data_IF_618403467031
#
_entry.id   IF_618403467031
#
_cell.length_a   1.000
_cell.length_b   1.000
_cell.length_c   1.000
_cell.angle_alpha   90.00
_cell.angle_beta   90.00
_cell.angle_gamma   90.00
#
_symmetry.space_group_name_H-M   'P 1'
#
loop_
_entity.id
_entity.type
_entity.pdbx_description
1 polymer ?
#
# COMPACT_ATOMS: atom_id res chain seq x y z
N UNK A 1 14.48 36.79 -17.68
CA UNK A 1 15.69 37.45 -16.52
C UNK A 1 16.72 35.76 -16.29
N UNK A 2 16.23 34.82 -16.31
CA UNK A 2 17.30 33.34 -16.38
C UNK A 2 17.61 33.03 -17.76
N UNK A 3 17.23 33.18 -18.55
CA UNK A 3 17.62 32.98 -20.04
C UNK A 3 19.21 33.46 -20.36
N UNK A 4 18.68 35.06 -19.86
CA UNK A 4 20.47 35.82 -20.15
C UNK A 4 21.25 35.79 -19.01
N UNK A 5 20.98 35.50 -18.19
CA UNK A 5 21.98 34.66 -16.84
C UNK A 5 22.42 33.95 -17.67
N UNK A 6 22.34 32.79 -18.47
CA UNK A 6 22.65 31.58 -19.29
C UNK A 6 23.38 32.13 -20.25
N UNK A 7 23.04 32.90 -21.24
CA UNK A 7 23.33 33.12 -22.43
C UNK A 7 24.78 34.09 -21.81
N UNK A 8 24.78 35.03 -20.86
CA UNK A 8 25.76 36.30 -19.83
C UNK A 8 26.94 34.43 -20.20
N UNK A 9 26.59 33.47 -18.83
CA UNK A 9 27.55 32.23 -18.82
C UNK A 9 28.12 32.13 -19.89
N UNK A 10 27.71 32.06 -20.79
CA UNK A 10 28.46 31.04 -22.37
C UNK A 10 28.88 31.98 -22.65
N UNK A 11 28.50 33.19 -22.84
CA UNK A 11 29.96 34.10 -22.92
C UNK A 11 30.80 34.07 -22.20
N UNK A 12 30.58 34.23 -21.23
CA UNK A 12 32.09 33.69 -20.36
C UNK A 12 32.77 32.51 -20.30
N UNK A 13 32.03 31.96 -20.91
CA UNK A 13 33.14 30.56 -21.51
C UNK A 13 32.68 29.32 -20.77
N UNK A 14 31.54 29.26 -19.68
CA UNK A 14 31.15 28.17 -18.59
C UNK A 14 30.22 27.29 -19.78
N UNK A 15 30.92 25.99 -18.87
CA UNK A 15 30.13 24.76 -19.38
C UNK A 15 29.00 24.40 -19.01
N UNK A 16 28.21 24.58 -19.29
CA UNK A 16 26.64 24.43 -18.76
C UNK A 16 26.51 22.59 -19.41
N UNK A 17 26.13 22.41 -18.72
CA UNK A 17 25.55 20.57 -18.40
C UNK A 17 24.06 20.44 -18.65
N UNK A 18 23.21 21.51 -18.06
CA UNK A 18 21.98 21.30 -17.62
C UNK A 18 21.42 22.58 -17.05
N UNK A 19 20.46 22.65 -17.18
CA UNK A 19 19.42 23.63 -16.03
C UNK A 19 17.88 23.30 -15.34
N UNK A 20 18.32 23.63 -14.06
CA UNK A 20 17.37 23.37 -13.14
C UNK A 20 15.97 24.60 -12.50
N UNK A 21 14.64 24.11 -13.10
CA UNK A 21 13.91 25.24 -12.51
C UNK A 21 12.90 24.74 -11.85
N UNK A 22 12.33 25.75 -10.47
CA UNK A 22 11.24 25.39 -9.76
C UNK A 22 10.14 25.59 -10.30
N UNK A 23 9.73 26.76 -10.93
CA UNK A 23 8.36 26.64 -11.92
C UNK A 23 8.81 26.57 -13.23
N UNK A 24 7.39 25.79 -13.59
CA UNK A 24 7.08 25.34 -14.74
C UNK A 24 7.03 26.02 -15.93
N UNK A 25 8.24 26.31 -16.11
CA UNK A 25 9.26 27.71 -17.25
C UNK A 25 10.23 26.59 -18.09
N UNK A 26 10.99 25.21 -18.16
CA UNK A 26 11.25 24.97 -18.89
C UNK A 26 11.37 24.95 -20.61
N UNK A 27 10.33 25.25 -21.32
CA UNK A 27 10.11 25.08 -22.66
C UNK A 27 10.63 26.82 -23.09
N UNK A 28 10.05 27.83 -21.64
CA UNK A 28 10.54 29.00 -22.26
C UNK A 28 11.55 29.67 -22.13
N UNK A 29 12.40 28.88 -20.66
CA UNK A 29 13.79 29.10 -20.75
C UNK A 29 14.51 28.38 -22.30
N UNK A 30 14.15 26.97 -22.46
CA UNK A 30 15.23 26.51 -23.76
C UNK A 30 15.15 27.29 -24.86
N UNK A 31 13.61 27.75 -25.01
CA UNK A 31 13.67 28.66 -26.54
C UNK A 31 14.65 29.88 -26.59
N UNK A 32 15.17 30.08 -25.80
CA UNK A 32 16.02 31.60 -25.06
C UNK A 32 17.24 31.78 -25.19
N UNK A 33 18.05 30.42 -25.10
CA UNK A 33 19.12 30.19 -24.44
C UNK A 33 19.90 29.76 -25.73
N UNK A 34 21.02 30.23 -25.85
CA UNK A 34 21.95 29.87 -27.19
C UNK A 34 22.74 28.45 -27.10
N UNK A 35 22.51 27.48 -25.98
CA UNK A 35 22.76 26.26 -25.94
C UNK A 35 21.90 25.09 -25.67
N UNK A 36 22.00 24.29 -26.75
CA UNK A 36 20.89 23.04 -26.31
C UNK A 36 21.64 22.18 -25.18
N UNK A 37 21.08 22.30 -24.06
CA UNK A 37 21.34 21.54 -22.85
C UNK A 37 19.75 21.57 -22.01
N UNK A 38 19.78 20.06 -21.56
CA UNK A 38 18.25 19.76 -20.72
C UNK A 38 18.01 20.65 -19.82
N UNK A 39 16.79 21.15 -20.00
CA UNK A 39 15.98 22.20 -18.67
C UNK A 39 14.94 21.31 -17.92
N UNK A 40 15.10 20.97 -16.95
CA UNK A 40 14.22 20.04 -16.18
C UNK A 40 13.21 21.61 -15.56
N UNK A 41 11.32 21.74 -15.28
CA UNK A 41 11.06 22.28 -14.38
C UNK A 41 10.64 21.42 -13.28
N UNK A 42 9.74 22.57 -12.62
CA UNK A 42 9.20 22.23 -11.35
C UNK A 42 9.80 20.99 -10.64
N UNK A 43 11.42 21.30 -10.58
CA UNK A 43 11.77 20.72 -9.86
C UNK A 43 11.94 21.44 -8.20
N UNK A 44 12.06 20.41 -7.01
CA UNK A 44 12.27 20.69 -5.47
C UNK A 44 13.59 21.12 -5.44
N UNK A 45 13.80 21.88 -5.23
CA UNK A 45 15.05 22.70 -5.36
C UNK A 45 15.21 22.84 -3.48
N UNK A 46 14.38 22.50 -2.61
CA UNK A 46 14.47 22.68 -1.38
C UNK A 46 15.49 21.58 -0.86
N UNK A 47 16.99 21.89 -0.08
CA UNK A 47 18.21 21.49 0.61
C UNK A 47 19.46 21.23 -0.38
N UNK A 48 18.60 21.34 -1.80
CA UNK A 48 20.02 21.59 -3.01
C UNK A 48 20.84 22.69 -2.60
N UNK A 49 22.38 21.93 -2.05
CA UNK A 49 23.38 23.10 -1.95
C UNK A 49 24.26 23.31 -3.67
N UNK A 50 24.59 24.21 -3.15
CA UNK A 50 25.72 24.88 -4.28
C UNK A 50 26.87 23.76 -4.21
N UNK A 51 27.08 23.28 -5.64
CA UNK A 51 28.31 22.56 -5.57
C UNK A 51 27.64 20.96 -5.63
N UNK A 52 27.02 20.71 -5.19
CA UNK A 52 26.14 19.22 -5.25
C UNK A 52 26.30 18.98 -6.73
N UNK A 53 26.11 17.45 -6.91
CA UNK A 53 26.52 16.72 -7.96
C UNK A 53 25.20 15.97 -8.63
N UNK A 54 24.71 16.82 -9.66
CA UNK A 54 23.30 17.08 -9.96
C UNK A 54 23.26 15.58 -11.26
N UNK A 55 22.39 14.66 -11.43
CA UNK A 55 22.29 14.23 -12.45
C UNK A 55 21.20 14.29 -13.22
N UNK A 56 21.46 14.80 -14.30
CA UNK A 56 20.36 15.87 -15.14
C UNK A 56 19.70 15.08 -16.56
N UNK A 57 18.60 14.34 -16.50
CA UNK A 57 18.65 14.18 -18.31
C UNK A 57 16.90 14.42 -18.58
N UNK A 58 16.83 15.11 -20.17
CA UNK A 58 15.71 15.31 -20.76
C UNK A 58 15.11 14.28 -21.49
N UNK A 59 14.24 13.46 -21.50
CA UNK A 59 14.06 12.22 -22.49
C UNK A 59 13.10 13.09 -24.30
N UNK A 60 13.75 13.20 -25.02
CA UNK A 60 13.44 12.83 -25.93
C UNK A 60 11.75 12.65 -26.75
N UNK A 61 11.05 13.28 -27.54
CA UNK A 61 9.72 12.56 -27.39
C UNK A 61 9.88 11.74 -28.17
N UNK A 62 8.65 10.48 -28.20
CA UNK A 62 9.16 9.36 -29.07
C UNK A 62 10.74 8.01 -28.51
N UNK A 63 11.41 8.69 -27.42
CA UNK A 63 12.13 7.82 -26.77
C UNK A 63 11.83 7.09 -25.86
N UNK A 64 12.18 5.87 -25.80
CA UNK A 64 12.04 4.74 -24.28
C UNK A 64 13.54 4.40 -23.59
N UNK A 65 14.46 4.83 -23.79
CA UNK A 65 15.55 5.25 -23.17
C UNK A 65 15.91 6.19 -22.14
N UNK A 66 15.91 5.84 -20.97
CA UNK A 66 16.23 6.57 -19.82
C UNK A 66 17.80 6.43 -19.03
N UNK A 67 18.82 7.16 -19.09
CA UNK A 67 20.29 6.43 -18.30
C UNK A 67 20.07 6.71 -17.10
N UNK A 68 19.51 7.94 -16.71
CA UNK A 68 19.46 8.24 -15.15
C UNK A 68 18.03 7.18 -14.39
N UNK A 69 17.41 6.46 -14.98
CA UNK A 69 16.77 5.79 -14.85
C UNK A 69 17.40 4.11 -14.70
N UNK A 70 18.75 4.00 -15.02
CA UNK A 70 19.57 3.23 -15.06
C UNK A 70 20.16 2.78 -13.30
N UNK A 71 20.04 2.17 -12.95
CA UNK A 71 20.76 1.53 -11.36
C UNK A 71 22.30 2.26 -11.97
N UNK A 72 22.68 1.65 -13.05
CA UNK A 72 24.16 1.49 -12.57
C UNK A 72 24.57 2.90 -13.26
N UNK A 73 24.04 3.53 -14.40
CA UNK A 73 24.63 4.82 -14.77
C UNK A 73 24.13 6.10 -14.02
N UNK A 74 23.09 5.66 -13.43
CA UNK A 74 22.49 6.74 -12.38
C UNK A 74 23.89 6.72 -11.11
N UNK A 75 24.05 5.69 -10.70
CA UNK A 75 25.22 5.20 -9.95
C UNK A 75 26.52 6.23 -10.05
N UNK A 76 27.10 5.80 -11.19
CA UNK A 76 28.11 6.13 -12.17
C UNK A 76 27.91 7.82 -12.15
N UNK A 77 27.12 8.50 -12.38
CA UNK A 77 26.69 9.70 -12.37
C UNK A 77 26.68 10.47 -11.35
N UNK A 78 26.08 9.58 -10.14
CA UNK A 78 26.07 10.43 -8.64
C UNK A 78 27.58 10.27 -7.93
N UNK A 79 28.57 9.33 -8.74
CA UNK A 79 29.75 9.04 -7.90
C UNK A 79 29.17 8.44 -6.60
N UNK A 80 28.12 7.19 -6.54
CA UNK A 80 27.34 6.84 -5.54
C UNK A 80 28.14 5.29 -4.83
N UNK A 81 29.43 4.91 -5.35
CA UNK A 81 29.91 3.94 -4.83
C UNK A 81 28.82 2.28 -5.06
N UNK A 82 29.82 1.20 -4.97
CA UNK A 82 28.95 -0.26 -5.44
C UNK A 82 28.03 -0.33 -4.41
N UNK A 83 28.42 -0.30 -2.77
CA UNK A 83 27.14 -0.45 -1.46
C UNK A 83 26.30 -0.23 -1.95
N UNK A 84 26.14 1.13 -2.06
CA UNK A 84 24.66 1.69 -2.50
C UNK A 84 23.62 1.12 -3.73
N UNK A 85 24.03 0.21 -4.45
CA UNK A 85 23.26 0.03 -5.71
C UNK A 85 22.49 -0.74 -5.69
N UNK A 86 21.79 -1.29 -4.49
CA UNK A 86 20.39 -1.77 -3.90
C UNK A 86 19.64 -0.50 -3.66
N UNK A 87 19.94 0.03 -2.75
CA UNK A 87 18.74 1.35 -2.60
C UNK A 87 18.84 2.46 -3.91
N UNK A 88 19.88 2.62 -4.79
CA UNK A 88 19.87 2.88 -6.48
C UNK A 88 18.70 2.20 -7.04
N UNK A 89 18.84 0.77 -6.90
CA UNK A 89 18.13 -0.21 -8.09
C UNK A 89 16.61 0.19 -7.21
N UNK A 90 15.98 0.14 -6.09
CA UNK A 90 14.83 0.61 -5.70
C UNK A 90 14.40 2.21 -6.58
N UNK A 91 15.33 3.11 -5.68
CA UNK A 91 14.66 3.98 -6.55
C UNK A 91 14.49 4.31 -7.56
N UNK A 92 15.77 3.89 -8.61
CA UNK A 92 15.27 4.57 -10.34
C UNK A 92 14.14 3.80 -10.72
N UNK A 93 13.29 3.11 -9.71
CA UNK A 93 12.29 2.65 -10.48
C UNK A 93 11.14 3.73 -10.58
N UNK A 94 11.11 4.57 -9.84
CA UNK A 94 10.07 5.44 -9.44
C UNK A 94 10.54 6.81 -10.64
N UNK A 95 12.02 6.48 -11.60
CA UNK A 95 12.23 6.95 -12.73
C UNK A 95 11.82 6.77 -14.24
N UNK A 96 11.51 5.29 -14.03
CA UNK A 96 11.85 4.52 -15.15
C UNK A 96 10.83 5.30 -16.43
N UNK A 97 10.38 5.98 -16.37
CA UNK A 97 9.05 6.82 -17.53
C UNK A 97 9.06 8.34 -16.98
N UNK A 98 9.83 8.97 -16.05
CA UNK A 98 10.54 10.11 -16.10
C UNK A 98 10.49 10.94 -17.50
N UNK A 99 9.69 11.86 -17.89
CA UNK A 99 10.32 12.64 -19.26
C UNK A 99 11.60 13.55 -18.85
N UNK A 100 11.75 13.68 -17.93
CA UNK A 100 12.68 14.53 -17.41
C UNK A 100 12.93 14.26 -15.83
N UNK A 101 14.33 14.11 -15.56
CA UNK A 101 15.06 13.26 -14.52
C UNK A 101 15.99 14.49 -13.72
N UNK A 102 15.84 15.13 -12.66
CA UNK A 102 17.36 15.98 -11.88
C UNK A 102 16.87 15.36 -10.55
N UNK A 103 17.96 15.08 -9.87
CA UNK A 103 18.29 14.23 -9.23
C UNK A 103 19.73 14.18 -8.89
N UNK A 104 19.63 14.42 -7.03
CA UNK A 104 21.04 14.21 -6.68
C UNK A 104 21.21 13.55 -4.96
N UNK A 105 22.48 13.07 -5.18
CA UNK A 105 23.12 11.97 -3.70
C UNK A 105 22.56 12.91 -2.83
N UNK A 106 21.70 13.25 -1.49
CA UNK A 106 21.40 13.02 -0.15
C UNK A 106 22.96 13.12 0.48
N UNK A 107 23.90 14.13 0.93
CA UNK A 107 24.83 13.59 1.44
C UNK A 107 24.92 13.63 3.09
N UNK A 108 23.62 14.29 3.48
CA UNK A 108 23.16 14.27 4.87
C UNK A 108 21.82 13.68 5.21
N UNK A 109 21.68 13.23 6.28
CA UNK A 109 20.21 12.85 6.50
C UNK A 109 19.40 14.09 6.49
N UNK A 110 17.85 13.41 5.79
CA UNK A 110 17.06 14.89 6.14
C UNK A 110 16.95 15.59 7.52
N UNK A 111 16.91 16.78 8.30
CA UNK A 111 16.87 17.37 9.33
C UNK A 111 15.58 16.70 10.11
N UNK A 112 15.31 15.84 10.79
CA UNK A 112 14.27 15.16 11.96
C UNK A 112 12.84 16.47 11.78
N UNK A 113 12.06 16.06 11.58
CA UNK A 113 10.65 17.21 11.39
C UNK A 113 10.79 17.89 12.69
N UNK A 114 10.09 19.52 13.11
CA UNK A 114 10.41 19.83 14.42
C UNK A 114 8.48 18.85 14.91
N UNK A 115 8.62 19.41 16.74
CA UNK A 115 7.45 18.55 16.98
C UNK A 115 6.18 19.02 16.95
N UNK A 116 6.06 20.24 15.86
CA UNK A 116 4.98 20.54 15.88
C UNK A 116 4.51 20.15 14.49
N UNK A 117 5.34 19.78 13.49
CA UNK A 117 5.16 19.12 12.47
C UNK A 117 4.64 18.11 11.98
N UNK A 118 4.52 17.69 11.01
CA UNK A 118 4.16 15.97 10.65
C UNK A 118 5.08 15.22 10.96
N UNK A 119 5.00 14.33 11.67
CA UNK A 119 6.45 13.26 11.79
C UNK A 119 5.86 11.77 12.55
N UNK A 120 6.56 10.76 11.97
CA UNK A 120 6.68 9.47 12.50
C UNK A 120 7.80 9.11 13.07
N UNK A 121 7.74 8.96 14.57
CA UNK A 121 8.85 8.33 15.31
C UNK A 121 8.96 6.90 15.13
N UNK A 122 10.20 6.74 14.83
CA UNK A 122 10.30 5.23 14.32
C UNK A 122 11.43 4.80 15.12
N UNK A 123 11.68 3.27 15.74
CA UNK A 123 12.32 2.65 16.04
C UNK A 123 12.99 1.55 14.93
N UNK A 124 14.37 1.90 14.97
CA UNK A 124 15.45 1.66 13.61
C UNK A 124 16.79 1.06 14.43
N UNK A 125 16.61 0.10 14.54
CA UNK A 125 18.23 -0.23 15.26
C UNK A 125 18.32 -0.17 16.82
N UNK A 126 17.10 -0.43 17.40
CA UNK A 126 17.15 0.50 18.47
C UNK A 126 16.78 1.13 19.41
N UNK A 127 17.24 2.42 18.52
CA UNK A 127 16.93 4.28 19.06
C UNK A 127 15.66 4.52 18.20
N UNK A 128 15.31 5.78 18.84
CA UNK A 128 13.85 6.09 18.24
C UNK A 128 14.66 7.19 17.28
N UNK A 129 14.30 7.45 15.89
CA UNK A 129 14.57 8.31 14.97
C UNK A 129 12.83 8.79 14.31
N UNK A 130 12.95 10.34 14.58
CA UNK A 130 12.02 10.96 13.77
C UNK A 130 12.01 11.34 12.19
N UNK A 131 11.02 11.10 11.14
CA UNK A 131 10.98 10.53 10.53
C UNK A 131 9.68 11.98 9.68
N UNK A 132 9.74 12.60 8.39
CA UNK A 132 9.00 12.90 7.58
C UNK A 132 7.77 12.11 7.23
N UNK A 133 6.46 12.44 7.34
CA UNK A 133 5.31 10.85 6.78
C UNK A 133 5.97 9.98 5.48
N UNK A 134 6.90 11.10 4.24
CA UNK A 134 6.64 10.54 2.93
C UNK A 134 8.22 9.32 3.41
N UNK A 135 8.84 10.09 4.05
CA UNK A 135 10.15 9.33 4.57
C UNK A 135 10.01 8.17 4.91
N UNK A 136 8.92 7.70 6.21
CA UNK A 136 8.62 6.93 7.26
C UNK A 136 8.16 6.05 5.96
N UNK A 137 7.28 6.00 4.56
CA UNK A 137 7.19 4.87 3.95
C UNK A 137 8.28 4.09 3.67
N UNK A 138 9.86 4.69 3.37
CA UNK A 138 10.38 3.89 2.66
C UNK A 138 11.03 2.59 4.32
N UNK A 139 11.19 3.38 5.12
CA UNK A 139 11.45 2.47 6.95
C UNK A 139 10.13 1.36 7.23
N UNK A 140 9.14 1.88 7.48
CA UNK A 140 8.38 1.54 7.85
C UNK A 140 7.80 0.03 6.89
N UNK A 141 7.99 -0.34 5.44
CA UNK A 141 8.34 -1.29 4.72
C UNK A 141 9.07 -2.08 4.91
N UNK A 142 10.41 -2.45 5.47
CA UNK A 142 11.22 -2.79 5.94
C UNK A 142 11.34 -3.11 7.46
N UNK A 143 10.86 -2.61 8.28
CA UNK A 143 10.93 -2.68 9.59
C UNK A 143 10.13 -2.89 9.76
N UNK A 144 9.75 -3.96 11.26
CA UNK A 144 8.63 -5.43 11.48
C UNK A 144 7.61 -4.06 12.01
N UNK A 145 6.36 -4.94 12.37
CA UNK A 145 5.47 -4.06 13.54
C UNK A 145 5.57 -3.76 14.67
N UNK A 146 5.18 -3.07 15.07
CA UNK A 146 5.95 -2.12 16.04
C UNK A 146 7.20 -1.56 16.21
N UNK A 147 7.24 -0.77 14.68
CA UNK A 147 8.55 0.28 14.39
C UNK A 147 8.09 1.53 14.23
N UNK A 148 6.82 1.95 14.40
CA UNK A 148 6.16 3.33 14.70
C UNK A 148 5.60 3.03 16.17
N UNK A 149 6.15 4.37 16.52
CA UNK A 149 5.98 4.66 18.33
C UNK A 149 5.34 5.23 18.16
N UNK A 150 5.21 6.85 17.63
CA UNK A 150 4.33 7.84 17.60
C UNK A 150 4.11 8.57 16.74
N UNK A 151 3.34 8.64 16.14
CA UNK A 151 2.70 9.75 14.90
C UNK A 151 1.74 10.97 15.08
N UNK A 152 2.45 11.99 14.52
CA UNK A 152 1.66 13.33 14.60
C UNK A 152 1.21 13.42 13.10
N UNK A 153 -0.41 13.46 12.87
CA UNK A 153 -0.43 13.79 11.10
C UNK A 153 -1.60 15.03 11.69
N UNK A 154 -1.03 16.37 11.06
CA UNK A 154 -2.25 17.25 11.67
C UNK A 154 -3.20 17.37 10.75
N UNK A 155 -3.38 16.65 9.91
CA UNK A 155 -4.63 16.22 8.58
C UNK A 155 -5.60 14.65 9.10
N UNK A 156 -5.57 14.26 10.00
CA UNK A 156 -6.00 13.57 10.88
C UNK A 156 -6.21 13.60 11.97
N UNK A 157 -7.37 14.05 12.44
CA UNK A 157 -8.04 14.66 13.46
C UNK A 157 -7.59 13.56 14.77
N UNK A 158 -7.85 12.45 15.03
CA UNK A 158 -7.28 11.36 15.86
C UNK A 158 -5.98 10.91 16.03
N UNK A 159 -5.13 12.07 15.22
CA UNK A 159 -3.34 11.92 15.34
C UNK A 159 -2.88 13.63 15.05
N UNK A 160 -3.50 14.32 15.42
CA UNK A 160 -3.47 15.53 15.20
C UNK A 160 -2.65 16.51 15.92
N UNK A 161 -3.09 16.33 17.31
CA UNK A 161 -1.47 16.34 18.37
C UNK A 161 -0.59 15.01 18.97
N UNK A 162 -0.79 14.64 17.91
CA UNK A 162 0.37 13.20 18.40
C UNK A 162 -0.22 12.37 19.12
N UNK A 163 -0.06 11.01 18.58
CA UNK A 163 -1.01 9.64 19.10
C UNK A 163 0.51 8.80 19.54
N UNK A 164 0.70 7.88 20.57
CA UNK A 164 1.32 6.64 20.40
C UNK A 164 0.50 5.81 19.85
N UNK A 165 0.99 4.70 19.04
CA UNK A 165 1.15 3.98 18.44
C UNK A 165 1.18 2.15 18.79
N UNK A 166 0.89 1.14 18.51
CA UNK A 166 1.49 0.13 18.48
C UNK A 166 1.96 -0.55 17.29
N UNK A 167 1.34 0.33 16.29
CA UNK A 167 1.87 0.19 14.45
C UNK A 167 1.06 1.41 13.88
N UNK A 168 2.02 1.43 12.44
CA UNK A 168 1.57 2.00 11.55
C UNK A 168 2.04 1.28 10.36
N UNK A 169 1.05 1.60 9.43
CA UNK A 169 1.39 1.24 7.74
C UNK A 169 1.06 2.39 6.67
N UNK A 170 2.36 2.97 5.89
CA UNK A 170 1.94 3.84 5.34
C UNK A 170 1.87 3.29 3.62
N UNK A 171 1.27 3.20 2.41
CA UNK A 171 0.97 2.75 1.40
C UNK A 171 1.08 3.91 0.63
N UNK A 172 2.10 4.82 -0.37
CA UNK A 172 2.91 5.70 -0.97
C UNK A 172 1.72 5.07 -2.23
N UNK A 173 0.75 6.34 -2.78
CA UNK A 173 0.08 6.04 -3.92
C UNK A 173 0.66 6.18 -4.91
N UNK A 174 1.46 6.77 -5.03
CA UNK A 174 2.34 6.71 -6.28
C UNK A 174 3.21 5.36 -6.50
N UNK A 175 3.19 4.53 -5.51
CA UNK A 175 3.70 3.03 -5.61
C UNK A 175 2.86 1.87 -6.67
N UNK A 176 1.65 2.60 -6.26
CA UNK A 176 0.66 1.63 -7.28
C UNK A 176 0.55 2.20 -8.79
N UNK A 177 1.03 3.45 -8.87
CA UNK A 177 1.11 3.89 -10.61
C UNK A 177 1.83 2.61 -11.19
N UNK A 178 2.83 2.12 -10.49
CA UNK A 178 3.80 1.64 -11.19
C UNK A 178 3.88 0.34 -11.02
N UNK A 179 2.71 -0.24 -10.66
CA UNK A 179 2.36 -1.89 -10.65
C UNK A 179 0.75 -1.92 -11.88
N UNK A 180 0.31 -0.92 -12.11
CA UNK A 180 -0.71 -0.89 -12.93
C UNK A 180 -0.99 -0.19 -14.08
N UNK A 181 0.38 0.20 -14.43
CA UNK A 181 0.64 0.54 -16.34
C UNK A 181 -0.44 1.27 -16.59
N UNK A 182 -1.14 2.24 -15.79
CA UNK A 182 -2.05 3.00 -16.34
C UNK A 182 -1.39 3.70 -16.88
N UNK A 183 -2.74 4.64 -18.05
CA UNK A 183 -2.27 6.18 -18.74
C UNK A 183 -2.18 7.35 -17.75
N UNK A 184 -1.25 8.24 -17.72
CA UNK A 184 -1.26 9.42 -17.10
C UNK A 184 -2.34 10.18 -16.40
N UNK A 185 -3.03 10.73 -15.50
CA UNK A 185 -3.79 11.42 -15.16
C UNK A 185 -5.12 10.75 -15.53
N UNK A 186 -5.77 9.36 -15.79
CA UNK A 186 -6.54 8.76 -15.39
C UNK A 186 -6.89 8.50 -13.59
N UNK A 187 -6.12 8.25 -13.34
CA UNK A 187 -6.42 8.14 -11.89
C UNK A 187 -5.19 9.28 -10.95
N UNK A 188 -5.51 9.59 -9.46
CA UNK A 188 -5.32 10.73 -8.52
C UNK A 188 -4.02 9.87 -8.00
N UNK A 189 -3.12 9.10 -8.30
CA UNK A 189 -2.32 8.23 -7.42
C UNK A 189 -0.73 9.12 -6.27
N UNK A 190 -1.74 10.54 -6.26
CA UNK A 190 -0.58 11.66 -5.39
C UNK A 190 -1.12 11.50 -3.95
N UNK A 191 -0.37 11.01 -3.08
CA UNK A 191 0.14 11.35 -1.19
C UNK A 191 -0.04 9.94 -0.96
N UNK A 192 -0.24 9.57 0.60
CA UNK A 192 -0.21 8.50 0.94
C UNK A 192 -0.99 8.33 2.07
N UNK A 193 -1.58 7.00 2.07
CA UNK A 193 -2.38 6.02 2.70
C UNK A 193 -1.85 5.18 4.20
N UNK A 194 -2.60 6.20 5.26
CA UNK A 194 -1.86 5.96 6.34
C UNK A 194 -3.23 5.00 7.54
N UNK A 195 -2.55 4.01 7.64
CA UNK A 195 -3.43 2.86 8.73
C UNK A 195 -2.52 3.02 10.10
N UNK A 196 -3.28 3.40 11.63
CA UNK A 196 -2.68 3.32 12.40
C UNK A 196 -3.48 2.45 13.37
N UNK A 197 -2.56 1.63 14.26
CA UNK A 197 -2.91 1.13 15.44
C UNK A 197 -2.86 2.07 16.76
N UNK A 198 -3.88 2.13 17.05
CA UNK A 198 -3.69 3.49 18.58
C UNK A 198 -3.27 2.37 19.55
N UNK A 199 -2.49 2.54 20.34
CA UNK A 199 -2.25 1.74 22.10
C UNK A 199 -3.30 2.07 22.79
N UNK A 200 -4.11 1.14 22.74
CA UNK A 200 -5.41 1.29 23.31
C UNK A 200 -5.66 0.33 24.66
N UNK A 201 -5.86 0.57 25.50
CA UNK A 201 -6.57 -0.61 26.70
C UNK A 201 -7.78 -1.24 26.63
N UNK A 202 -7.35 -2.66 26.14
CA UNK A 202 -8.28 -3.68 26.02
C UNK A 202 -9.23 -3.72 27.19
N UNK A 203 -10.44 -3.81 27.25
CA UNK A 203 -11.23 -3.59 28.32
C UNK A 203 -12.15 -4.88 28.26
N UNK A 204 -12.22 -6.08 29.30
CA UNK A 204 -12.83 -7.28 29.11
C UNK A 204 -14.55 -7.11 28.95
N UNK A 205 -15.02 -7.14 27.98
CA UNK A 205 -16.30 -6.78 27.86
C UNK A 205 -17.32 -7.95 28.39
N UNK A 206 -16.36 -9.03 29.07
CA UNK A 206 -17.80 -10.15 29.73
C UNK A 206 -18.54 -9.74 30.96
N UNK A 207 -18.08 -8.91 31.73
CA UNK A 207 -18.93 -8.50 32.79
C UNK A 207 -20.06 -7.38 32.35
N UNK A 208 -19.59 -6.30 31.17
CA UNK A 208 -21.05 -6.17 30.69
C UNK A 208 -21.70 -6.88 29.99
N UNK A 209 -21.49 -7.33 28.89
CA UNK A 209 -22.29 -8.80 28.22
C UNK A 209 -23.26 -9.47 29.31
N UNK A 210 -22.56 -9.59 30.77
CA UNK A 210 -23.17 -10.67 31.80
C UNK A 210 -24.42 -9.86 31.75
N UNK A 211 -24.78 -8.45 32.31
CA UNK A 211 -25.33 -7.88 32.77
C UNK A 211 -26.15 -7.37 31.96
N UNK A 212 -26.03 -6.88 30.31
CA UNK A 212 -27.20 -7.15 29.20
C UNK A 212 -27.91 -8.15 29.20
N UNK A 213 -27.33 -9.19 29.28
CA UNK A 213 -28.00 -10.72 28.88
C UNK A 213 -28.36 -11.26 29.65
N UNK A 214 -28.33 -11.28 31.08
CA UNK A 214 -28.87 -12.06 31.94
C UNK A 214 -27.99 -13.24 32.00
N UNK A 215 -26.97 -13.85 31.05
CA UNK A 215 -26.35 -14.61 30.92
C UNK A 215 -24.93 -14.71 31.73
N UNK A 216 -24.52 -16.10 31.98
CA UNK A 216 -22.83 -15.48 32.37
C UNK A 216 -22.01 -15.65 31.26
N UNK A 217 -20.96 -14.55 31.03
CA UNK A 217 -20.47 -14.28 29.92
C UNK A 217 -18.80 -14.42 30.99
N UNK A 218 -18.11 -14.79 29.87
CA UNK A 218 -16.57 -15.69 30.32
C UNK A 218 -15.44 -15.33 29.47
N UNK A 219 -14.43 -14.15 29.36
CA UNK A 219 -13.53 -14.76 28.31
C UNK A 219 -12.41 -15.73 28.50
N UNK A 220 -12.84 -16.36 26.99
CA UNK A 220 -11.90 -17.81 27.17
C UNK A 220 -10.57 -17.74 26.67
N UNK A 221 -10.65 -16.91 26.07
CA UNK A 221 -8.96 -16.77 25.06
C UNK A 221 -8.69 -15.69 24.11
N UNK A 222 -7.55 -15.02 23.83
CA UNK A 222 -7.74 -13.45 23.51
C UNK A 222 -8.50 -14.26 22.23
N UNK A 223 -8.53 -13.17 21.29
CA UNK A 223 -9.24 -13.16 19.46
C UNK A 223 -7.96 -13.87 19.10
N UNK A 224 -6.96 -13.38 18.79
CA UNK A 224 -5.46 -14.74 18.00
C UNK A 224 -5.79 -15.73 18.19
N UNK A 225 -6.00 -16.21 19.30
CA UNK A 225 -5.60 -17.97 19.88
C UNK A 225 -7.30 -18.27 19.33
N UNK A 226 -8.34 -17.87 19.56
CA UNK A 226 -9.81 -18.56 19.18
C UNK A 226 -9.46 -18.18 17.37
N UNK A 227 -9.08 -17.41 16.77
CA UNK A 227 -8.75 -17.73 15.13
C UNK A 227 -8.14 -18.07 14.99
N UNK A 228 -7.04 -18.90 15.43
CA UNK A 228 -5.81 -19.66 15.11
C UNK A 228 -6.66 -20.74 14.92
N UNK A 229 -7.22 -21.38 16.62
CA UNK A 229 -7.80 -22.74 16.66
C UNK A 229 -8.60 -22.93 15.69
N UNK A 230 -9.43 -21.97 15.42
CA UNK A 230 -10.64 -22.35 14.30
C UNK A 230 -10.19 -22.07 12.92
N UNK A 231 -9.34 -21.06 12.34
CA UNK A 231 -8.14 -21.94 11.37
C UNK A 231 -8.23 -23.13 11.14
N UNK A 232 -6.83 -23.67 12.15
CA UNK A 232 -6.53 -25.29 12.18
C UNK A 232 -7.90 -26.17 12.00
N UNK A 233 -9.12 -25.94 12.08
CA UNK A 233 -10.18 -26.80 11.79
C UNK A 233 -10.16 -27.09 10.17
N UNK A 234 -9.51 -26.46 9.23
CA UNK A 234 -9.57 -26.36 8.17
C UNK A 234 -9.02 -27.70 7.42
N UNK A 235 -9.92 -28.65 6.51
CA UNK A 235 -9.48 -29.91 6.20
C UNK A 235 -7.89 -29.73 5.63
N UNK A 236 -6.88 -30.60 5.82
CA UNK A 236 -5.79 -30.72 4.90
C UNK A 236 -4.74 -29.26 4.89
N UNK A 237 -4.71 -28.75 6.27
CA UNK A 237 -4.09 -27.70 6.59
C UNK A 237 -2.76 -28.51 7.03
N UNK A 238 -1.70 -28.08 6.57
CA UNK A 238 -0.36 -28.64 6.73
C UNK A 238 -0.13 -28.29 8.65
N UNK A 239 0.66 -28.79 8.87
CA UNK A 239 1.79 -28.89 10.22
C UNK A 239 2.38 -27.16 10.32
N UNK A 240 1.78 -26.70 11.25
CA UNK A 240 3.36 -25.75 11.45
C UNK A 240 3.16 -24.83 10.22
N UNK A 241 1.52 -24.73 9.79
CA UNK A 241 0.72 -23.52 9.29
C UNK A 241 1.05 -22.45 9.88
N UNK A 242 0.64 -20.97 9.70
CA UNK A 242 0.52 -19.78 10.01
C UNK A 242 -0.79 -19.00 9.64
N UNK A 243 -1.45 -18.68 10.31
CA UNK A 243 -2.93 -18.02 10.25
C UNK A 243 -2.81 -16.47 9.83
N UNK A 244 -3.26 -16.04 9.35
CA UNK A 244 -3.61 -15.10 8.86
C UNK A 244 -4.90 -14.49 8.44
N UNK A 245 -5.10 -13.54 9.61
CA UNK A 245 -6.78 -12.90 10.16
C UNK A 245 -6.46 -11.66 9.38
N UNK A 246 -7.56 -11.41 8.13
CA UNK A 246 -7.34 -10.28 7.79
C UNK A 246 -9.11 -9.69 7.95
N UNK A 247 -8.82 -8.63 8.80
CA UNK A 247 -9.72 -7.72 9.37
C UNK A 247 -10.15 -6.83 8.65
N UNK A 248 -10.94 -5.59 8.71
CA UNK A 248 -11.06 -4.57 8.76
C UNK A 248 -9.65 -3.82 8.64
N UNK A 249 -9.40 -3.30 10.12
CA UNK A 249 -8.41 -2.55 10.47
C UNK A 249 -6.76 -3.11 10.47
N UNK A 250 -6.66 -4.40 11.18
CA UNK A 250 -5.73 -5.36 11.41
C UNK A 250 -5.64 -6.36 10.42
N UNK A 251 -4.13 -6.67 10.18
CA UNK A 251 -3.32 -7.86 9.56
C UNK A 251 -2.90 -8.82 11.06
N UNK A 252 -3.02 -9.85 11.14
CA UNK A 252 -3.24 -10.93 12.79
C UNK A 252 -2.49 -11.70 12.08
N UNK A 253 -0.71 -11.91 12.04
CA UNK A 253 0.01 -13.69 11.74
C UNK A 253 -0.09 -13.96 13.01
N UNK A 254 -0.48 -15.35 12.82
CA UNK A 254 -0.89 -16.14 14.56
C UNK A 254 0.07 -17.43 13.70
N UNK A 255 1.84 -17.71 14.24
CA UNK A 255 2.05 -19.07 14.17
C UNK A 255 2.56 -19.50 15.22
N UNK A 256 3.46 -20.51 15.42
CA UNK A 256 3.67 -21.25 16.66
C UNK A 256 4.39 -20.41 17.80
N UNK A 257 3.57 -19.57 19.04
CA UNK A 257 4.27 -19.21 20.35
C UNK A 257 4.82 -17.74 19.44
N UNK A 258 4.31 -17.27 18.37
CA UNK A 258 3.94 -16.15 17.99
C UNK A 258 3.23 -15.26 17.33
N UNK A 259 2.83 -13.98 18.18
CA UNK A 259 1.62 -13.61 17.63
C UNK A 259 1.37 -11.65 16.94
N UNK A 260 2.04 -11.81 15.67
CA UNK A 260 2.02 -10.40 14.89
C UNK A 260 0.62 -9.44 14.73
N UNK A 261 0.25 -8.35 14.83
CA UNK A 261 -0.73 -7.74 14.89
C UNK A 261 -0.06 -6.39 14.02
N UNK A 262 -0.42 -5.91 12.61
CA UNK A 262 -0.06 -4.95 12.12
C UNK A 262 -1.23 -3.98 11.79
N UNK A 263 -1.27 -3.09 11.80
CA UNK A 263 -2.06 -1.84 10.98
C UNK A 263 -2.12 -1.81 9.99
N UNK A 264 -3.72 -1.51 9.19
CA UNK A 264 -3.93 -1.45 7.75
C UNK A 264 -4.15 -3.04 7.22
N UNK A 265 -5.70 -3.40 6.80
CA UNK A 265 -6.46 -4.16 6.30
C UNK A 265 -7.06 -3.94 4.89
N UNK A 266 -8.31 -4.17 4.89
CA UNK A 266 -9.13 -4.12 4.25
C UNK A 266 -9.19 -2.53 3.87
N UNK A 267 -9.80 -1.56 5.26
CA UNK A 267 -9.88 -0.41 5.27
C UNK A 267 -8.78 0.72 4.52
N UNK A 268 -7.37 -0.09 4.77
CA UNK A 268 -6.21 0.69 4.01
C UNK A 268 -6.59 0.56 2.08
N UNK A 269 -7.30 -0.49 1.30
CA UNK A 269 -8.04 -0.94 0.12
C UNK A 269 -8.73 0.27 -0.19
N UNK A 270 -9.52 0.11 0.69
CA UNK A 270 -10.96 1.15 0.36
C UNK A 270 -10.95 2.58 0.63
N UNK A 271 -9.67 3.15 1.55
CA UNK A 271 -9.21 4.57 1.49
C UNK A 271 -8.57 4.76 0.45
N UNK A 272 -7.04 3.98 -0.33
CA UNK A 272 -6.54 4.30 -1.56
C UNK A 272 -7.63 4.11 -2.42
N UNK A 273 -8.12 3.58 -2.71
CA UNK A 273 -9.52 3.13 -4.11
C UNK A 273 -10.52 4.52 -4.15
N UNK A 274 -10.50 4.98 -2.73
CA UNK A 274 -11.62 6.21 -2.97
C UNK A 274 -10.78 7.51 -2.94
N UNK A 275 -9.27 7.42 -2.73
CA UNK A 275 -8.98 8.37 -2.95
C UNK A 275 -8.00 8.62 -4.52
N UNK A 276 -7.90 7.84 -4.75
CA UNK A 276 -7.12 7.72 -6.27
C UNK A 276 -8.22 7.52 -7.32
N UNK A 277 -9.43 6.92 -6.86
CA UNK A 277 -10.35 7.32 -8.42
C UNK A 277 -11.24 8.68 -7.41
N UNK A 278 -11.06 9.03 -6.40
CA UNK A 278 -11.79 10.23 -5.98
C UNK A 278 -13.46 10.10 -6.06
N UNK A 279 -13.80 8.96 -5.77
CA UNK A 279 -15.04 8.83 -5.04
C UNK A 279 -15.58 8.26 -3.73
N UNK A 280 -16.81 8.14 -3.23
CA UNK A 280 -17.04 7.77 -1.95
C UNK A 280 -16.84 6.81 -1.48
N UNK A 281 -15.96 6.55 -0.10
CA UNK A 281 -15.87 5.54 0.65
C UNK A 281 -17.06 4.20 0.62
N UNK A 282 -18.12 4.38 0.85
CA UNK A 282 -18.81 3.45 0.17
C UNK A 282 -19.29 3.05 -0.59
N UNK A 283 -18.93 3.59 -1.95
CA UNK A 283 -18.59 2.91 -3.35
C UNK A 283 -17.38 2.31 -3.51
N UNK A 284 -16.11 2.73 -3.12
CA UNK A 284 -15.02 2.31 -3.02
C UNK A 284 -14.89 0.64 -2.36
N UNK A 285 -15.63 0.61 -1.34
CA UNK A 285 -15.38 -0.36 -0.34
C UNK A 285 -16.73 -1.55 -1.28
N UNK A 286 -17.06 -1.60 -2.05
CA UNK A 286 -17.84 -1.99 -2.70
C UNK A 286 -17.42 -2.36 -4.05
N UNK A 287 -16.61 -1.67 -4.92
CA UNK A 287 -15.86 -1.79 -6.04
C UNK A 287 -14.15 -2.28 -5.89
N UNK A 288 -14.13 -2.81 -4.67
CA UNK A 288 -12.68 -3.16 -4.34
C UNK A 288 -12.97 -4.79 -4.44
N UNK A 289 -14.33 -5.27 -4.12
CA UNK A 289 -14.38 -6.39 -3.54
C UNK A 289 -15.12 -6.98 -4.73
N UNK A 290 -15.64 -6.21 -5.51
CA UNK A 290 -16.93 -6.63 -7.49
C UNK A 290 -16.10 -6.52 -8.93
N UNK A 291 -16.14 -7.59 -9.33
CA UNK A 291 -15.32 -7.35 -10.89
C UNK A 291 -16.69 -5.71 -11.19
N UNK A 292 -16.00 -4.99 -11.95
CA UNK A 292 -16.63 -4.38 -12.94
C UNK A 292 -16.79 -4.50 -14.43
N UNK A 293 -17.79 -3.40 -15.08
CA UNK A 293 -17.80 -3.48 -16.46
C UNK A 293 -18.29 -2.40 -17.11
N UNK A 294 -17.79 -1.79 -18.10
CA UNK A 294 -17.61 -1.21 -19.06
C UNK A 294 -19.19 -0.93 -19.94
N UNK A 295 -20.18 -0.19 -19.68
CA UNK A 295 -21.21 -0.46 -20.51
C UNK A 295 -21.24 0.31 -21.63
N UNK A 296 -21.17 -0.32 -23.29
CA UNK A 296 -20.82 0.26 -24.64
C UNK A 296 -22.31 0.45 -25.24
N UNK A 297 -23.32 0.21 -24.75
CA UNK A 297 -24.52 0.84 -25.10
C UNK A 297 -25.44 0.16 -24.31
N UNK A 298 -27.12 0.58 -24.86
CA UNK A 298 -28.50 -0.15 -24.04
C UNK A 298 -28.07 -1.43 -23.28
N UNK A 299 -27.71 -2.21 -24.04
CA UNK A 299 -28.01 -3.93 -24.29
C UNK A 299 -26.41 -4.70 -24.19
N UNK A 300 -25.35 -3.88 -23.94
CA UNK A 300 -23.70 -4.50 -24.55
C UNK A 300 -23.11 -3.92 -23.11
N UNK A 301 -22.24 -4.92 -22.74
CA UNK A 301 -21.00 -4.49 -21.99
C UNK A 301 -19.97 -5.09 -21.74
N UNK A 302 -18.60 -4.85 -21.30
CA UNK A 302 -17.33 -5.17 -21.62
C UNK A 302 -16.78 -5.60 -20.48
N UNK A 303 -16.66 -7.16 -19.97
CA UNK A 303 -16.24 -7.00 -17.98
C UNK A 303 -14.52 -7.15 -18.37
N UNK A 304 -14.32 -6.67 -16.79
CA UNK A 304 -12.98 -6.87 -16.80
C UNK A 304 -11.86 -7.76 -17.29
N UNK A 305 -12.82 -9.20 -17.22
CA UNK A 305 -11.43 -10.38 -17.91
C UNK A 305 -12.28 -10.16 -19.18
N UNK A 306 -12.07 -9.09 -19.88
CA UNK A 306 -11.93 -9.26 -21.69
C UNK A 306 -13.16 -9.61 -22.20
N UNK A 307 -14.44 -10.19 -21.64
CA UNK A 307 -15.94 -10.83 -22.26
C UNK A 307 -16.88 -9.63 -22.53
N UNK A 308 -17.17 -9.80 -23.82
CA UNK A 308 -18.35 -8.73 -23.78
C UNK A 308 -19.91 -9.31 -23.55
N UNK A 309 -20.75 -8.67 -22.97
CA UNK A 309 -21.70 -9.36 -22.31
C UNK A 309 -23.19 -8.46 -23.01
N UNK A 310 -24.35 -8.65 -23.29
CA UNK A 310 -25.30 -8.92 -23.18
C UNK A 310 -26.60 -8.54 -21.92
N UNK A 311 -26.72 -7.30 -21.61
CA UNK A 311 -27.68 -7.06 -20.29
C UNK A 311 -29.23 -7.31 -20.32
N UNK A 312 -29.82 -7.85 -19.19
CA UNK A 312 -30.83 -8.49 -19.28
C UNK A 312 -31.99 -7.24 -19.31
N UNK A 313 -31.44 -5.87 -19.25
CA UNK A 313 -32.65 -4.89 -18.99
C UNK A 313 -31.33 -3.41 -19.76
N UNK A 314 -32.18 -2.39 -20.50
CA UNK A 314 -31.33 -1.72 -21.09
C UNK A 314 -30.85 -0.90 -19.78
N UNK A 315 -29.23 -0.28 -19.88
CA UNK A 315 -28.43 0.26 -19.44
C UNK A 315 -29.24 2.07 -19.17
N UNK A 316 -29.11 2.21 -17.51
CA UNK A 316 -29.76 3.76 -17.76
C UNK A 316 -28.62 4.65 -18.71
N UNK A 317 -29.12 5.71 -19.02
CA UNK A 317 -28.26 6.59 -19.93
C UNK A 317 -27.51 7.00 -18.97
N UNK A 318 -26.97 7.42 -17.44
CA UNK A 318 -25.66 7.66 -16.75
C UNK A 318 -24.96 6.44 -16.89
N UNK A 319 -25.41 5.14 -17.34
CA UNK A 319 -24.39 4.41 -17.26
C UNK A 319 -23.68 4.33 -18.37
N UNK A 320 -24.06 4.82 -20.05
CA UNK A 320 -23.20 3.88 -20.95
C UNK A 320 -22.39 5.20 -21.43
N UNK A 321 -20.68 4.55 -21.64
CA UNK A 321 -20.05 4.73 -22.03
C UNK A 321 -18.93 4.70 -20.50
N UNK A 322 -19.75 4.31 -19.75
CA UNK A 322 -18.80 4.63 -18.05
C UNK A 322 -18.65 2.76 -17.75
N UNK A 323 -17.57 2.93 -16.49
CA UNK A 323 -17.16 1.69 -16.06
C UNK A 323 -18.09 1.88 -14.53
N UNK A 324 -18.95 0.56 -14.69
CA UNK A 324 -19.70 0.33 -13.59
C UNK A 324 -19.58 -0.84 -12.60
N UNK A 325 -20.13 -1.17 -11.97
CA UNK A 325 -20.69 -2.16 -10.93
C UNK A 325 -21.96 -2.03 -10.73
N UNK A 326 -22.42 -3.53 -9.83
CA UNK A 326 -23.31 -4.10 -9.96
C UNK A 326 -23.84 -3.82 -8.36
N UNK A 327 -24.85 -3.12 -8.47
CA UNK A 327 -25.47 -2.84 -7.36
C UNK A 327 -27.16 -3.58 -7.07
N UNK A 328 -27.29 -3.36 -6.14
CA UNK A 328 -29.10 -4.17 -5.82
C UNK A 328 -29.80 -3.66 -6.42
N UNK A 329 -30.23 -2.51 -7.01
CA UNK A 329 -30.84 -1.91 -7.82
C UNK A 329 -30.27 -1.74 -9.18
N UNK A 330 -29.19 -1.95 -9.64
CA UNK A 330 -28.66 -2.48 -10.67
C UNK A 330 -27.03 -1.95 -11.19
N UNK A 331 -27.02 -1.22 -12.46
CA UNK A 331 -25.38 -0.56 -12.40
C UNK A 331 -25.41 0.75 -11.53
N UNK A 332 -24.14 0.78 -11.49
CA UNK A 332 -24.02 1.80 -10.90
C UNK A 332 -22.50 2.01 -11.06
N UNK A 333 -22.30 3.81 -12.02
CA UNK A 333 -21.71 3.96 -12.87
C UNK A 333 -20.29 4.51 -11.42
N UNK A 334 -18.97 4.17 -11.58
CA UNK A 334 -18.04 4.99 -10.78
C UNK A 334 -16.77 5.65 -11.89
N UNK A 335 -16.88 5.51 -12.90
CA UNK A 335 -15.52 6.08 -13.36
C UNK A 335 -15.63 6.53 -15.38
N UNK A 336 -15.50 7.07 -15.84
CA UNK A 336 -15.56 7.40 -17.55
C UNK A 336 -14.45 7.41 -17.61
N UNK A 337 -13.20 7.17 -16.93
CA UNK A 337 -11.59 7.49 -18.27
C UNK A 337 -10.74 6.29 -18.20
N UNK A 338 -11.36 5.08 -16.91
CA UNK A 338 -10.93 3.79 -16.97
C UNK A 338 -11.74 3.07 -17.68
N UNK A 339 -11.05 2.52 -18.56
CA UNK A 339 -11.21 0.88 -19.23
C UNK A 339 -11.54 -0.48 -17.71
N UNK A 340 -12.35 -1.43 -18.07
CA UNK A 340 -12.20 -2.64 -17.26
C UNK A 340 -11.05 -2.83 -16.71
N UNK A 341 -10.33 -3.41 -17.47
CA UNK A 341 -9.12 -4.14 -17.55
C UNK A 341 -7.67 -2.86 -17.07
N UNK A 342 -7.93 -1.91 -16.98
CA UNK A 342 -7.24 -1.05 -16.48
C UNK A 342 -7.81 -0.72 -15.20
N UNK A 343 -8.99 -0.71 -14.44
CA UNK A 343 -9.77 -0.95 -13.18
C UNK A 343 -8.98 -2.33 -12.68
N UNK A 344 -9.49 -3.60 -13.17
CA UNK A 344 -8.67 -4.42 -12.68
C UNK A 344 -7.16 -4.66 -12.44
N UNK A 345 -6.84 -3.99 -13.40
CA UNK A 345 -4.71 -3.94 -12.83
C UNK A 345 -4.68 -2.76 -11.81
N UNK A 346 -5.56 -1.64 -11.91
CA UNK A 346 -5.10 -0.75 -10.58
C UNK A 346 -5.66 -1.13 -9.28
N UNK A 347 -6.54 -1.61 -9.10
CA UNK A 347 -7.72 -2.70 -7.75
C UNK A 347 -6.43 -4.13 -7.24
N UNK A 348 -5.52 -4.82 -8.46
CA UNK A 348 -4.58 -5.71 -7.95
C UNK A 348 -3.82 -4.70 -7.14
N UNK A 349 -2.76 -4.03 -7.77
CA UNK A 349 -2.25 -3.17 -7.53
C UNK A 349 -2.27 -2.52 -5.86
N UNK A 350 -3.41 -2.08 -5.87
CA UNK A 350 -3.86 -1.24 -4.50
C UNK A 350 -3.39 -2.49 -3.33
N UNK A 351 -4.18 -3.53 -3.78
CA UNK A 351 -4.32 -5.02 -2.69
C UNK A 351 -3.12 -5.39 -2.63
N UNK A 352 -1.89 -5.37 -3.32
CA UNK A 352 -0.40 -5.85 -3.78
C UNK A 352 0.30 -4.64 -2.63
N UNK A 353 0.32 -3.36 -2.76
CA UNK A 353 1.03 -2.41 -2.01
C UNK A 353 0.87 -2.19 -0.60
N UNK A 354 -0.73 -2.26 -0.15
CA UNK A 354 -1.44 -2.09 0.64
C UNK A 354 -1.53 -3.39 1.55
N UNK A 355 -2.51 -4.55 1.32
CA UNK A 355 -2.29 -5.81 2.05
C UNK A 355 -1.41 -7.18 2.20
N UNK A 356 -0.90 -7.05 0.85
CA UNK A 356 -0.06 -8.05 0.22
C UNK A 356 1.49 -7.44 1.12
N UNK A 357 2.16 -6.26 1.10
CA UNK A 357 3.07 -5.87 1.12
C UNK A 357 3.14 -5.91 2.90
N UNK A 358 2.09 -5.39 3.35
CA UNK A 358 2.30 -5.93 4.94
C UNK A 358 1.83 -7.13 5.53
N UNK A 359 1.56 -8.13 4.97
CA UNK A 359 1.38 -9.70 5.20
C UNK A 359 2.80 -10.20 5.07
N UNK A 360 3.17 -9.66 3.92
CA UNK A 360 5.00 -9.51 3.80
C UNK A 360 5.86 -9.43 4.87
N UNK A 361 5.26 -7.89 5.45
CA UNK A 361 6.07 -7.93 6.60
C UNK A 361 6.19 -7.95 7.69
N UNK A 362 5.12 -8.46 8.00
CA UNK A 362 4.92 -9.06 9.35
C UNK A 362 5.27 -10.81 9.23
N UNK A 363 5.53 -11.32 8.29
CA UNK A 363 5.70 -13.10 7.59
C UNK A 363 7.19 -12.56 7.83
N UNK A 364 8.00 -11.80 6.96
CA UNK A 364 9.55 -11.28 7.82
C UNK A 364 9.89 -11.32 9.21
N UNK A 365 9.05 -11.35 10.26
CA UNK A 365 9.56 -11.55 11.65
C UNK A 365 9.47 -12.50 12.18
N UNK A 366 9.27 -13.53 11.79
CA UNK A 366 9.16 -15.31 11.35
C UNK A 366 10.55 -15.90 11.60
N UNK A 367 11.41 -16.22 11.85
CA UNK A 367 12.52 -16.91 12.39
C UNK A 367 12.73 -17.64 11.01
N UNK A 368 11.56 -18.29 10.69
CA UNK A 368 11.45 -19.34 9.36
C UNK A 368 10.25 -19.17 8.72
N UNK A 369 9.71 -19.13 7.29
CA UNK A 369 9.42 -18.90 6.59
C UNK A 369 7.98 -20.14 6.52
N UNK A 370 7.15 -20.17 6.93
CA UNK A 370 6.37 -21.44 7.10
C UNK A 370 5.58 -22.15 5.60
N UNK A 371 5.93 -23.36 5.80
CA UNK A 371 5.45 -24.11 4.48
C UNK A 371 3.93 -23.53 4.08
N UNK A 372 3.02 -22.99 5.17
CA UNK A 372 1.84 -22.30 4.23
C UNK A 372 1.34 -21.22 5.46
N UNK A 373 0.87 -20.14 4.37
CA UNK A 373 -0.35 -19.24 5.28
C UNK A 373 -1.32 -19.13 4.86
N UNK A 374 -2.35 -19.70 5.84
CA UNK A 374 -3.80 -19.79 5.49
C UNK A 374 -4.52 -18.36 6.30
N UNK A 375 -5.14 -17.64 4.72
CA UNK A 375 -5.68 -16.54 5.31
C UNK A 375 -7.31 -16.81 5.50
N UNK A 376 -7.45 -16.10 6.78
CA UNK A 376 -9.19 -16.12 7.46
C UNK A 376 -9.76 -14.76 7.55
N UNK A 377 -10.81 -14.40 8.16
CA UNK A 377 -11.45 -13.05 8.12
C UNK A 377 -12.20 -12.65 6.86
N UNK A 378 -12.72 -11.35 6.85
CA UNK A 378 -13.27 -10.53 6.18
C UNK A 378 -12.38 -10.48 4.68
N UNK A 379 -11.14 -10.16 4.59
CA UNK A 379 -10.13 -10.29 3.94
C UNK A 379 -10.09 -11.50 2.59
N UNK A 380 -9.98 -12.20 3.46
CA UNK A 380 -9.77 -13.71 3.05
C UNK A 380 -11.06 -14.13 1.61
N UNK A 381 -12.03 -13.59 1.85
CA UNK A 381 -13.13 -13.77 0.60
C UNK A 381 -12.79 -13.23 -0.45
N UNK A 382 -11.75 -12.45 -0.58
CA UNK A 382 -11.50 -11.74 -1.86
C UNK A 382 -10.45 -12.71 -2.69
N UNK A 383 -10.69 -12.93 -4.14
CA UNK A 383 -9.95 -13.82 -4.93
C UNK A 383 -8.84 -12.94 -5.00
N UNK A 384 -9.07 -12.12 -5.20
CA UNK A 384 -7.76 -10.86 -5.42
C UNK A 384 -6.56 -10.62 -4.68
N UNK A 385 -7.46 -10.78 -3.68
CA UNK A 385 -6.51 -10.65 -2.35
C UNK A 385 -5.53 -11.69 -1.91
N UNK A 386 -6.24 -12.67 -1.85
CA UNK A 386 -5.50 -14.27 -2.08
C UNK A 386 -4.41 -14.56 -3.01
N UNK A 387 -4.72 -14.03 -4.20
CA UNK A 387 -4.11 -13.97 -5.54
C UNK A 387 -3.09 -12.77 -5.20
N UNK A 388 -2.80 -11.90 -4.75
CA UNK A 388 -1.61 -10.69 -4.69
C UNK A 388 -0.56 -11.27 -3.36
N UNK A 389 -0.95 -11.47 -1.86
CA UNK A 389 -0.48 -12.50 -1.02
C UNK A 389 0.33 -13.60 -1.84
N UNK A 390 -0.16 -14.76 -2.58
CA UNK A 390 0.09 -15.60 -3.03
C UNK A 390 1.50 -14.86 -4.12
N UNK A 391 1.21 -13.64 -4.76
CA UNK A 391 2.06 -13.43 -5.41
C UNK A 391 3.66 -12.89 -4.67
N UNK A 392 3.20 -11.75 -3.97
CA UNK A 392 3.55 -11.20 -3.25
C UNK A 392 5.02 -12.79 -2.45
N UNK A 393 4.52 -13.06 -1.90
CA UNK A 393 5.30 -14.98 -1.03
C UNK A 393 6.19 -15.44 -1.82
N UNK A 394 5.83 -15.25 -3.34
CA UNK A 394 6.57 -16.64 -4.24
C UNK A 394 7.98 -16.95 -4.30
N UNK A 395 8.42 -15.47 -3.59
CA UNK A 395 10.16 -15.64 -3.65
C UNK A 395 10.29 -16.52 -1.98
N UNK A 396 9.46 -16.40 -1.09
CA UNK A 396 9.92 -17.09 -0.06
C UNK A 396 9.28 -18.37 0.38
N UNK A 397 8.95 -18.70 -1.01
CA UNK A 397 8.15 -20.25 -1.57
C UNK A 397 7.22 -20.32 -0.48
N UNK A 398 6.44 -19.66 0.24
CA UNK A 398 5.45 -20.03 1.29
C UNK A 398 4.13 -20.23 0.35
N UNK A 399 3.01 -21.12 0.68
CA UNK A 399 2.26 -21.76 0.32
C UNK A 399 0.55 -21.06 0.55
N UNK A 400 -0.54 -20.02 -0.28
CA UNK A 400 -1.05 -19.58 0.56
C UNK A 400 -1.74 -20.03 -0.06
N UNK A 401 -3.08 -20.15 1.23
CA UNK A 401 -3.96 -21.03 1.12
C UNK A 401 -5.22 -19.97 1.69
N UNK A 402 -6.90 -20.24 1.66
CA UNK A 402 -8.14 -19.79 2.19
C UNK A 402 -8.29 -20.97 3.54
N UNK A 403 -8.48 -20.73 4.57
CA UNK A 403 -9.42 -21.04 5.56
C UNK A 403 -10.56 -21.33 5.02
N UNK A 404 -10.92 -23.03 5.25
CA UNK A 404 -12.34 -23.28 5.54
C UNK A 404 -12.42 -23.82 6.77
N UNK A 405 -12.99 -23.06 7.80
CA UNK A 405 -13.28 -23.04 8.90
C UNK A 405 -14.20 -24.70 9.33
N UNK A 406 -14.19 -25.17 9.56
CA UNK A 406 -14.42 -26.49 9.92
C UNK A 406 -15.24 -27.54 8.97
N UNK A 407 -14.45 -27.01 7.59
CA UNK A 407 -15.28 -27.66 6.17
C UNK A 407 -16.27 -27.01 6.07
N UNK A 408 -16.74 -26.33 6.48
CA UNK A 408 -18.11 -25.64 6.11
C UNK A 408 -18.44 -24.06 5.83
N UNK A 409 -17.37 -23.33 6.62
CA UNK A 409 -17.74 -22.02 6.79
C UNK A 409 -16.89 -21.40 5.99
N UNK A 410 -15.87 -21.87 5.39
CA UNK A 410 -15.27 -20.94 4.18
C UNK A 410 -14.12 -19.95 5.24
N UNK A 411 -13.59 -19.21 4.79
CA UNK A 411 -12.71 -18.42 5.52
C UNK A 411 -13.37 -17.46 6.65
N UNK A 412 -14.60 -17.61 7.17
CA UNK A 412 -15.38 -17.10 8.03
C UNK A 412 -15.84 -17.48 9.74
N UNK A 413 -15.99 -17.19 10.43
CA UNK A 413 -16.13 -17.59 11.89
C UNK A 413 -15.13 -18.03 12.45
N UNK A 414 -13.56 -18.00 12.32
CA UNK A 414 -12.35 -18.60 12.77
C UNK A 414 -12.42 -18.09 14.52
N UNK A 415 -12.61 -17.07 14.74
CA UNK A 415 -12.92 -16.67 16.26
C UNK A 415 -14.00 -17.57 16.78
N UNK A 416 -15.58 -17.41 16.29
CA UNK A 416 -16.40 -18.03 16.98
C UNK A 416 -16.53 -19.69 16.93
N UNK A 417 -16.18 -19.90 16.15
CA UNK A 417 -15.94 -21.82 16.33
C UNK A 417 -14.93 -21.68 16.77
N UNK A 418 -13.59 -21.61 17.02
CA UNK A 418 -12.34 -21.42 17.75
C UNK A 418 -12.85 -21.40 19.18
N UNK A 419 -13.52 -20.40 19.89
CA UNK A 419 -14.06 -20.50 21.36
C UNK A 419 -14.82 -21.41 21.60
N UNK A 420 -15.64 -21.75 20.71
CA UNK A 420 -16.34 -23.22 20.64
C UNK A 420 -15.70 -24.39 21.37
N UNK A 421 -14.41 -24.73 20.34
CA UNK A 421 -13.45 -25.80 20.02
C UNK A 421 -12.63 -25.59 21.63
N UNK A 422 -12.05 -24.24 21.91
CA UNK A 422 -11.64 -24.23 23.01
C UNK A 422 -12.41 -24.55 24.52
N UNK A 423 -13.87 -24.27 24.29
CA UNK A 423 -14.63 -24.21 25.35
C UNK A 423 -14.61 -25.74 25.73
N UNK A 424 -14.70 -26.82 24.54
CA UNK A 424 -15.21 -28.34 24.53
C UNK A 424 -13.87 -28.90 25.14
N UNK A 425 -12.64 -28.45 24.56
CA UNK A 425 -11.34 -29.35 24.86
C UNK A 425 -11.06 -28.51 26.77
N UNK A 426 -11.78 -27.32 27.20
CA UNK A 426 -11.45 -27.75 28.36
C UNK A 426 -12.24 -28.19 29.62
N UNK A 427 -13.68 -28.45 28.69
CA UNK A 427 -14.15 -30.12 29.52
C UNK A 427 -14.03 -31.04 29.35
N UNK A 428 -13.26 -31.62 28.67
CA UNK A 428 -12.75 -32.83 28.09
C UNK A 428 -12.02 -33.13 29.45
N UNK A 429 -10.68 -32.04 29.29
CA UNK A 429 -9.72 -32.13 30.25
C UNK A 429 -9.95 -32.30 31.85
N UNK A 430 -11.01 -30.81 32.10
CA UNK A 430 -11.75 -30.99 33.72
C UNK A 430 -12.45 -32.79 34.09
N UNK A 431 -13.02 -33.77 32.94
CA UNK A 431 -13.40 -34.51 33.14
C UNK A 431 -12.60 -35.99 33.12
N UNK A 432 -11.10 -35.64 32.65
CA UNK A 432 -10.20 -36.58 32.75
C UNK A 432 -9.47 -36.59 33.82
N UNK A 433 -9.21 -35.73 35.00
CA UNK A 433 -8.73 -35.38 35.88
C UNK A 433 -9.42 -35.18 36.80
N UNK A 434 -11.01 -35.94 36.97
CA UNK A 434 -11.95 -35.94 38.14
C UNK A 434 -12.03 -37.66 37.98
#
# INVERSE_FOLDING_TARGET
MAAQAIADGVERGWKIAGVLVAEDDAVLIHNRIPIDVPVVDEVDLEGLRRGALVAVEVVAEGRAYRAMADPIALSAALQLGHDRLRDVAEFTRELADAPAIAVTARTEPPEPPAVEDDYVDCRVGGEIVRYAPAAAHGVLRLEPPGSAVAVRLSAIPAAADGIATDDAFFTDLAAIDNGAWLRRGVADARGTVVALLAADALTDAAATLSELTGRPATTLATEPAAAARGAHTTPGLPPGSVVCDIGGGTVDLIGQGRTVTAAGAGETITTAVARVLGIPRALAERIKRTPALRVEGPHVAHEEDGRRVFLDSPAPAEAIGRLCTRGSAGLVPFSHRLAAEEWRSLRLAIKQETVAANIARCLATFDEPPTALVLAGGGALDDELLRTVGESLRSARVVVGRADIDGVHGPRFAVASGLVHLYAEQRVGTTARA
#
